data_IF_920052791094
#
_entry.id   IF_920052791094
#
_cell.length_a   1.000
_cell.length_b   1.000
_cell.length_c   1.000
_cell.angle_alpha   90.00
_cell.angle_beta   90.00
_cell.angle_gamma   90.00
#
_symmetry.space_group_name_H-M   'P 1'
#
loop_
_entity.id
_entity.type
_entity.pdbx_description
1 polymer ?
#
# COMPACT_ATOMS: atom_id res chain seq x y z
N UNK A 1 3.18 -11.68 -0.37
CA UNK A 1 2.07 -10.21 0.01
C UNK A 1 1.01 -10.05 -1.33
N UNK A 2 0.79 -11.37 -2.26
CA UNK A 2 0.17 -10.85 -3.32
C UNK A 2 -1.31 -10.22 -3.16
N UNK A 3 -1.62 -10.02 -1.71
CA UNK A 3 -2.97 -9.83 -1.57
C UNK A 3 -3.16 -7.97 -1.42
N UNK A 4 -2.53 -7.00 -1.48
CA UNK A 4 -2.56 -5.78 -1.37
C UNK A 4 -3.34 -5.08 -2.58
N UNK A 5 -2.79 -5.28 -4.27
CA UNK A 5 -2.89 -4.83 -5.38
C UNK A 5 -4.31 -5.16 -5.80
N UNK A 6 -4.89 -6.79 -5.49
CA UNK A 6 -6.15 -7.15 -5.82
C UNK A 6 -7.50 -6.66 -5.16
N UNK A 7 -6.49 -6.62 -3.70
CA UNK A 7 -7.86 -5.87 -2.80
C UNK A 7 -8.19 -3.94 -3.04
N UNK A 8 -7.30 -3.50 -3.41
CA UNK A 8 -6.76 -2.18 -3.90
C UNK A 8 -7.43 -1.78 -5.50
N UNK A 9 -7.68 -2.87 -6.31
CA UNK A 9 -8.43 -2.98 -7.10
C UNK A 9 -9.98 -2.77 -7.17
N UNK A 10 -10.28 -3.82 -6.57
CA UNK A 10 -11.72 -4.21 -5.86
C UNK A 10 -12.22 -2.81 -5.13
N UNK A 11 -11.80 -1.88 -4.02
CA UNK A 11 -12.09 -0.95 -3.91
C UNK A 11 -11.81 -0.01 -4.86
N UNK A 12 -11.44 0.29 -5.77
CA UNK A 12 -11.10 1.31 -6.43
C UNK A 12 -12.20 1.04 -7.57
N UNK A 13 -12.94 -0.45 -8.20
CA UNK A 13 -13.97 -0.67 -8.66
C UNK A 13 -15.27 -0.31 -8.12
N UNK A 14 -15.56 -0.63 -6.59
CA UNK A 14 -16.57 -0.27 -6.05
C UNK A 14 -17.07 1.10 -5.67
N UNK A 15 -15.25 2.03 -5.32
CA UNK A 15 -16.29 2.81 -4.48
C UNK A 15 -14.91 4.23 -5.38
N UNK A 16 -14.59 3.91 -6.45
CA UNK A 16 -13.54 4.88 -7.43
C UNK A 16 -12.11 5.42 -5.81
N UNK A 17 -12.18 5.08 -4.55
CA UNK A 17 -10.89 5.42 -4.04
C UNK A 17 -10.66 4.29 -2.67
N UNK A 18 -9.76 4.26 -2.07
CA UNK A 18 -9.65 3.45 -1.10
C UNK A 18 -8.93 4.07 0.01
N UNK A 19 -8.77 4.46 1.08
CA UNK A 19 -8.23 4.90 2.57
C UNK A 19 -7.06 3.67 2.54
N UNK A 20 -5.85 4.16 3.39
CA UNK A 20 -4.80 3.34 3.17
C UNK A 20 -4.97 2.51 4.22
N UNK A 21 -4.59 1.30 3.60
CA UNK A 21 -4.34 -0.05 4.44
C UNK A 21 -3.05 -0.79 3.91
N UNK A 22 -3.66 -2.36 5.30
CA UNK A 22 -2.18 -2.99 5.19
C UNK A 22 -2.05 -4.49 4.82
N UNK A 23 -1.11 -5.01 4.72
CA UNK A 23 -1.13 -6.41 5.54
C UNK A 23 0.19 -7.13 5.82
N UNK A 24 0.18 -7.94 6.65
CA UNK A 24 1.32 -8.68 7.21
C UNK A 24 1.47 -9.71 7.13
N UNK A 25 2.86 -10.41 7.12
CA UNK A 25 3.38 -11.91 7.07
C UNK A 25 3.89 -11.83 8.40
N UNK A 26 3.32 -12.97 9.37
CA UNK A 26 3.74 -13.16 10.35
C UNK A 26 4.97 -14.24 10.26
N UNK A 27 5.65 -15.25 11.19
CA UNK A 27 6.63 -15.58 11.34
C UNK A 27 6.36 -17.53 10.38
N UNK A 28 5.05 -17.77 10.51
CA UNK A 28 4.50 -19.01 10.14
C UNK A 28 4.48 -18.74 8.76
N UNK A 29 4.29 -17.19 7.52
CA UNK A 29 3.75 -17.14 6.50
C UNK A 29 2.57 -16.60 6.20
N UNK A 30 1.65 -16.80 7.79
CA UNK A 30 0.20 -16.45 7.65
C UNK A 30 -0.10 -15.26 7.33
N UNK A 31 -0.83 -14.50 6.69
CA UNK A 31 -0.73 -13.24 6.12
C UNK A 31 -1.94 -12.61 6.77
N UNK A 32 -2.51 -12.03 7.18
CA UNK A 32 -3.03 -10.89 7.99
C UNK A 32 -3.46 -9.46 7.12
N UNK A 33 -5.08 -9.29 6.99
CA UNK A 33 -4.91 -7.40 5.98
C UNK A 33 -5.14 -6.96 7.55
N UNK A 34 -4.89 -5.82 6.99
CA UNK A 34 -4.38 -4.34 8.56
C UNK A 34 -4.95 -3.46 7.95
N UNK A 35 -6.20 -2.59 8.94
CA UNK A 35 -6.50 -1.57 8.72
C UNK A 35 -6.46 -0.51 9.78
N UNK A 36 -5.94 0.78 9.60
CA UNK A 36 -6.28 1.37 10.55
C UNK A 36 -7.48 2.71 10.86
N UNK A 37 -7.64 2.69 11.99
CA UNK A 37 -9.01 3.76 12.36
C UNK A 37 -8.34 5.18 13.31
N UNK A 38 -9.07 6.37 12.68
CA UNK A 38 -8.54 6.96 13.92
C UNK A 38 -10.10 7.80 14.98
N UNK A 39 -11.04 7.22 14.16
CA UNK A 39 -12.24 6.88 14.80
C UNK A 39 -13.20 8.02 14.22
N UNK A 40 -12.82 8.59 13.07
CA UNK A 40 -13.15 9.92 12.09
C UNK A 40 -13.79 8.69 10.83
N UNK A 41 -15.26 9.43 10.37
CA UNK A 41 -15.24 8.82 9.29
C UNK A 41 -14.91 8.80 8.22
N UNK A 42 -14.00 10.00 7.73
CA UNK A 42 -13.11 11.15 7.11
C UNK A 42 -11.64 10.87 7.26
N UNK A 43 -10.89 10.00 7.74
CA UNK A 43 -9.75 10.08 8.25
C UNK A 43 -8.67 10.89 7.25
N UNK A 44 -7.41 11.55 7.26
CA UNK A 44 -6.97 12.23 6.68
C UNK A 44 -5.90 10.66 6.52
N UNK A 45 -5.83 10.33 5.54
CA UNK A 45 -4.55 9.02 4.47
C UNK A 45 -3.46 8.86 5.54
N UNK A 46 -2.88 10.71 5.37
CA UNK A 46 -1.46 10.62 6.31
C UNK A 46 -1.18 10.08 7.82
N UNK A 47 -2.56 10.41 8.72
CA UNK A 47 -2.69 9.60 9.67
C UNK A 47 -2.63 8.35 9.57
N UNK A 48 -4.19 7.82 8.92
CA UNK A 48 -3.97 6.37 8.81
C UNK A 48 -2.51 5.38 8.43
N UNK A 49 -1.92 6.25 7.36
CA UNK A 49 -0.65 5.66 7.06
C UNK A 49 0.37 5.85 8.29
N UNK A 50 0.44 6.89 9.03
CA UNK A 50 1.56 6.88 10.49
C UNK A 50 1.04 5.76 11.63
N UNK A 51 -0.09 5.41 11.41
CA UNK A 51 -0.90 4.50 12.54
C UNK A 51 -0.46 2.90 12.08
N UNK A 52 -0.72 2.85 10.33
CA UNK A 52 0.05 1.39 10.10
C UNK A 52 1.21 1.17 10.24
N UNK A 53 2.26 2.43 10.19
CA UNK A 53 3.63 2.48 9.63
C UNK A 53 3.78 2.04 11.32
N UNK A 54 3.36 2.89 12.38
CA UNK A 54 3.83 2.26 14.02
C UNK A 54 3.21 1.24 14.00
N UNK A 55 2.15 0.46 13.72
CA UNK A 55 1.84 -0.90 14.12
C UNK A 55 3.06 -1.79 13.82
N UNK A 56 2.93 -1.89 12.07
CA UNK A 56 3.96 -2.70 11.71
C UNK A 56 5.53 -2.07 12.46
N UNK A 57 6.32 -1.34 13.02
CA UNK A 57 7.41 -1.40 13.28
C UNK A 57 7.13 -1.64 15.17
N UNK A 58 6.32 -1.47 15.73
CA UNK A 58 5.44 -2.76 16.87
C UNK A 58 5.95 -4.26 16.70
N UNK A 59 5.31 -4.84 15.67
CA UNK A 59 5.12 -5.60 15.50
C UNK A 59 6.54 -6.44 14.90
N UNK A 60 7.05 -5.92 14.27
CA UNK A 60 8.72 -6.10 13.86
C UNK A 60 9.66 -6.25 14.51
N UNK A 61 9.51 -4.95 15.64
CA UNK A 61 10.24 -5.23 16.68
C UNK A 61 10.19 -6.30 17.58
N UNK A 62 9.25 -6.47 17.95
CA UNK A 62 8.89 -8.08 18.66
C UNK A 62 8.99 -9.34 17.80
N UNK A 63 9.78 -9.01 16.80
CA UNK A 63 9.96 -10.19 15.68
C UNK A 63 9.10 -10.90 14.89
N UNK A 64 7.72 -10.05 15.04
CA UNK A 64 6.12 -11.29 14.92
C UNK A 64 6.54 -10.99 13.52
N UNK A 65 7.32 -10.57 12.59
CA UNK A 65 6.72 -10.42 11.41
C UNK A 65 7.92 -10.56 10.48
N UNK A 66 7.69 -11.70 9.14
CA UNK A 66 8.48 -11.78 8.38
C UNK A 66 8.68 -10.59 7.08
N UNK A 67 7.48 -10.46 6.74
CA UNK A 67 7.26 -9.11 6.02
C UNK A 67 6.08 -7.97 6.05
N UNK A 68 5.86 -6.88 6.07
CA UNK A 68 4.62 -6.31 6.08
C UNK A 68 4.54 -5.62 4.61
N UNK A 69 3.54 -4.59 4.23
CA UNK A 69 3.19 -3.71 3.29
C UNK A 69 1.79 -2.73 3.72
N UNK A 70 2.08 -1.65 3.17
CA UNK A 70 1.04 -0.66 3.20
C UNK A 70 0.66 -0.67 1.47
N UNK A 71 -0.95 -0.45 1.24
CA UNK A 71 -1.05 0.11 0.03
C UNK A 71 -1.59 1.49 0.34
N UNK A 72 -1.25 1.72 -0.92
CA UNK A 72 -1.95 4.19 -0.21
C UNK A 72 -2.55 4.26 -2.28
N UNK A 73 -3.60 5.14 -1.89
CA UNK A 73 -3.44 5.80 -3.35
C UNK A 73 -2.44 7.16 -3.45
N UNK A 74 -2.06 6.99 -4.45
CA UNK A 74 -1.29 7.81 -4.38
C UNK A 74 -0.68 8.58 -6.23
N UNK A 75 -0.60 9.97 -5.89
CA UNK A 75 -0.15 10.82 -7.70
C UNK A 75 0.95 11.19 -7.79
N UNK A 76 1.54 10.33 -8.68
CA UNK A 76 2.57 10.46 -9.04
C UNK A 76 3.39 10.68 -10.62
N UNK A 77 4.36 11.61 -10.55
CA UNK A 77 4.74 11.11 -12.18
C UNK A 77 5.82 9.61 -12.83
N UNK A 78 4.83 9.68 -13.52
CA UNK A 78 5.56 8.10 -13.95
C UNK A 78 6.67 8.54 -14.90
N UNK A 79 7.76 7.02 -15.46
CA UNK A 79 8.87 7.05 -15.91
C UNK A 79 8.34 7.74 -17.20
N UNK A 80 9.52 8.87 -17.72
CA UNK A 80 9.18 9.37 -19.11
C UNK A 80 8.43 10.35 -19.28
N UNK A 81 7.00 10.62 -18.72
CA UNK A 81 5.76 11.64 -18.23
C UNK A 81 6.48 12.79 -17.22
N UNK A 82 5.33 13.91 -17.60
CA UNK A 82 5.29 15.17 -17.09
C UNK A 82 4.46 15.40 -16.18
N UNK A 83 2.81 14.70 -16.59
CA UNK A 83 1.70 14.83 -15.57
C UNK A 83 2.13 13.95 -14.52
N UNK A 84 1.33 13.81 -13.56
CA UNK A 84 0.98 13.00 -12.37
C UNK A 84 -0.36 12.70 -13.12
N UNK A 85 -0.27 11.30 -12.66
CA UNK A 85 -0.91 10.03 -12.81
C UNK A 85 -1.29 9.31 -11.10
N UNK A 86 -2.52 8.91 -11.10
CA UNK A 86 -2.82 8.39 -9.89
C UNK A 86 -1.95 6.78 -10.23
N UNK A 87 -1.94 6.48 -9.43
CA UNK A 87 -1.28 4.92 -8.91
C UNK A 87 -1.59 4.59 -7.51
N UNK A 88 -1.91 3.06 -7.47
CA UNK A 88 -1.76 1.84 -6.40
C UNK A 88 -0.09 2.24 -6.39
N UNK A 89 0.08 2.24 -5.33
CA UNK A 89 1.30 2.09 -4.35
C UNK A 89 1.70 1.30 -3.36
N UNK A 90 2.24 -0.17 -3.23
CA UNK A 90 2.75 -0.82 -2.48
C UNK A 90 4.02 -0.28 -2.11
N UNK A 91 4.26 -0.30 -0.64
CA UNK A 91 5.37 -0.12 0.00
C UNK A 91 5.19 -1.54 1.08
N UNK A 92 6.39 -2.49 0.59
CA UNK A 92 7.01 -3.66 1.13
C UNK A 92 8.20 -3.39 1.87
N UNK A 93 7.97 -4.45 2.84
CA UNK A 93 9.61 -4.70 3.31
C UNK A 93 9.42 -6.20 3.73
N UNK A 94 10.51 -6.36 3.98
CA UNK A 94 11.19 -7.88 4.14
C UNK A 94 12.57 -7.81 5.50
N UNK A 95 11.64 -8.72 6.36
CA UNK A 95 13.17 -8.87 7.78
C UNK A 95 14.47 -9.01 7.46
N UNK A 96 14.75 -9.49 5.96
CA UNK A 96 16.13 -9.90 5.04
C UNK A 96 16.56 -8.37 5.12
N UNK A 97 15.82 -7.09 4.96
CA UNK A 97 16.34 -6.01 4.84
C UNK A 97 16.24 -5.27 2.85
N UNK A 98 15.17 -6.28 2.86
CA UNK A 98 14.51 -5.69 1.53
C UNK A 98 13.64 -4.76 1.80
N UNK A 99 13.50 -3.77 0.85
CA UNK A 99 12.61 -2.41 0.77
C UNK A 99 11.83 -2.32 -0.80
N UNK A 100 10.43 -2.09 -1.28
CA UNK A 100 10.76 -2.41 -2.70
C UNK A 100 9.22 -1.21 -2.43
N UNK A 101 8.48 -0.52 -3.55
CA UNK A 101 7.79 -0.38 -3.99
C UNK A 101 7.31 -0.76 -5.33
N UNK A 102 5.98 -0.99 -5.45
CA UNK A 102 5.58 -1.45 -6.55
C UNK A 102 4.32 -0.21 -6.69
N UNK A 103 4.14 0.14 -8.31
CA UNK A 103 3.09 1.35 -8.71
C UNK A 103 2.38 0.27 -9.64
N UNK A 104 1.16 0.69 -9.84
CA UNK A 104 -0.14 -0.04 -10.80
C UNK A 104 -0.62 1.91 -10.90
N UNK A 105 -0.27 2.33 -11.93
CA UNK A 105 -0.64 3.24 -12.52
C UNK A 105 -2.31 3.20 -12.93
N UNK A 106 -2.97 4.01 -12.60
CA UNK A 106 -4.72 3.89 -13.31
C UNK A 106 -5.15 5.10 -13.59
N UNK A 107 -6.43 5.11 -14.08
CA UNK A 107 -7.46 6.40 -14.59
C UNK A 107 -8.52 5.80 -14.49
N UNK A 108 -9.24 7.06 -13.76
CA UNK A 108 -11.14 6.98 -13.82
C UNK A 108 -11.01 6.97 -15.71
N UNK A 109 -12.02 6.31 -15.87
CA UNK A 109 -12.61 6.55 -17.30
C UNK A 109 -14.07 7.04 -16.91
N UNK A 110 -15.26 7.44 -18.26
CA UNK A 110 -16.37 7.43 -17.93
C UNK A 110 -17.48 6.28 -17.60
N UNK A 111 -18.36 6.37 -16.65
CA UNK A 111 -18.91 5.93 -16.11
C UNK A 111 -18.16 4.78 -14.67
N UNK A 112 -16.99 5.40 -14.32
CA UNK A 112 -16.45 5.22 -13.04
C UNK A 112 -15.54 3.60 -13.80
N UNK A 113 -15.10 2.94 -14.49
CA UNK A 113 -14.42 2.33 -15.09
C UNK A 113 -13.13 2.55 -14.74
N UNK A 114 -12.07 1.79 -14.00
CA UNK A 114 -10.92 2.09 -13.81
C UNK A 114 -10.34 1.31 -14.97
N UNK A 115 -8.78 1.84 -15.54
CA UNK A 115 -7.85 1.46 -16.44
C UNK A 115 -6.65 1.53 -15.82
N UNK A 116 -6.21 0.28 -16.06
CA UNK A 116 -5.06 0.29 -15.25
C UNK A 116 -3.57 -0.15 -16.15
N UNK A 117 -2.41 0.96 -15.70
CA UNK A 117 -1.38 0.67 -16.46
C UNK A 117 -0.66 -0.33 -16.17
N UNK A 118 0.66 -0.21 -17.02
CA UNK A 118 1.82 -1.16 -16.86
C UNK A 118 2.36 -0.96 -15.17
N UNK A 119 2.41 -2.20 -14.61
CA UNK A 119 2.82 -2.27 -13.07
C UNK A 119 4.50 -2.39 -12.72
N UNK A 120 4.94 -1.42 -12.29
CA UNK A 120 6.68 -1.10 -12.29
C UNK A 120 6.58 -1.17 -10.80
N UNK A 121 8.34 -1.64 -10.25
CA UNK A 121 8.39 -1.23 -9.24
C UNK A 121 9.90 -0.76 -9.12
N UNK A 122 10.16 -0.20 -7.93
CA UNK A 122 11.50 0.38 -7.40
C UNK A 122 12.01 0.25 -6.38
N UNK A 123 12.97 0.34 -5.80
CA UNK A 123 13.79 0.51 -4.60
C UNK A 123 13.14 1.41 -3.09
N UNK A 124 12.35 0.63 -2.62
CA UNK A 124 11.79 1.47 -1.59
C UNK A 124 12.95 1.60 -0.39
N UNK A 125 12.46 2.84 0.91
CA UNK A 125 12.83 2.87 1.66
C UNK A 125 12.12 2.31 2.76
N UNK A 126 12.97 1.92 4.22
CA UNK A 126 12.97 0.92 4.98
C UNK A 126 12.01 2.00 5.91
N UNK A 127 11.65 1.53 6.41
CA UNK A 127 9.98 1.90 7.51
C UNK A 127 9.44 0.70 8.59
N UNK A 128 9.34 0.15 8.62
CA UNK A 128 8.72 -1.24 9.19
C UNK A 128 9.61 -2.13 9.97
N UNK A 129 10.60 -2.11 9.31
CA UNK A 129 12.10 -3.17 9.87
C UNK A 129 13.63 -1.96 10.21
N UNK A 130 13.19 -0.94 10.39
CA UNK A 130 14.23 0.11 10.07
C UNK A 130 14.91 -0.09 11.74
#
# INVERSE_FOLDING_TARGET
MNTLIPFAQQMLAKNGEFYPFGASMGKEGELTHVGASTGSEHPASQELIKLLIAGFQRDAAEGNLRAAGICIDVRIVLPGAIEKSDAICVQLEHVNGEAIEIYVPYRKGWLGKIKYGELFASKGKSAFFA
#
